data_IF_434441965045
#
_entry.id   IF_434441965045
#
_cell.length_a   1.000
_cell.length_b   1.000
_cell.length_c   1.000
_cell.angle_alpha   90.00
_cell.angle_beta   90.00
_cell.angle_gamma   90.00
#
_symmetry.space_group_name_H-M   'P 1'
#
loop_
_entity.id
_entity.type
_entity.pdbx_description
1 polymer ?
#
# COMPACT_ATOMS: atom_id res chain seq x y z
N UNK A 1 -28.08 9.07 -30.65
CA UNK A 1 -27.78 8.39 -30.48
C UNK A 1 -26.34 8.88 -29.50
N UNK A 2 -26.31 8.62 -28.28
CA UNK A 2 -25.66 8.99 -27.71
C UNK A 2 -24.20 8.41 -27.54
N UNK A 3 -23.28 9.01 -27.74
CA UNK A 3 -21.87 8.35 -27.59
C UNK A 3 -21.53 8.39 -26.29
N UNK A 4 -21.60 7.11 -25.84
CA UNK A 4 -21.04 7.10 -24.12
C UNK A 4 -19.54 7.63 -24.74
N UNK A 5 -19.30 8.40 -23.26
CA UNK A 5 -17.78 9.37 -23.37
C UNK A 5 -16.68 8.07 -23.10
N UNK A 6 -16.01 8.18 -23.58
CA UNK A 6 -14.73 7.02 -24.14
C UNK A 6 -13.42 7.42 -22.40
N UNK A 7 -14.34 9.06 -22.26
CA UNK A 7 -12.84 9.23 -20.95
C UNK A 7 -13.63 9.17 -19.74
N UNK A 8 -13.67 8.61 -18.47
CA UNK A 8 -14.10 8.58 -17.48
C UNK A 8 -14.45 10.15 -17.14
N UNK A 9 -15.30 10.33 -16.08
CA UNK A 9 -15.24 11.95 -15.32
C UNK A 9 -14.06 12.13 -14.63
N UNK A 10 -13.30 13.41 -15.02
CA UNK A 10 -12.37 13.89 -14.01
C UNK A 10 -12.20 13.87 -12.92
N UNK A 11 -13.47 14.21 -11.76
CA UNK A 11 -13.83 13.57 -11.01
C UNK A 11 -13.28 11.81 -10.37
N UNK A 12 -13.82 11.07 -11.08
CA UNK A 12 -14.26 9.40 -11.15
C UNK A 12 -12.78 8.73 -11.52
N UNK A 13 -11.84 9.60 -12.27
CA UNK A 13 -10.23 8.91 -12.88
C UNK A 13 -9.21 9.85 -11.06
N UNK A 14 -9.91 11.00 -11.19
CA UNK A 14 -9.00 11.01 -9.51
C UNK A 14 -9.17 10.69 -8.33
N UNK A 15 -10.60 10.31 -8.64
CA UNK A 15 -10.81 9.45 -7.12
C UNK A 15 -10.61 7.77 -7.25
N UNK A 16 -10.23 7.41 -8.21
CA UNK A 16 -9.80 6.13 -8.55
C UNK A 16 -8.17 6.47 -8.20
N UNK A 17 -7.70 7.41 -8.90
CA UNK A 17 -5.86 7.45 -8.91
C UNK A 17 -5.26 8.05 -7.26
N UNK A 18 -6.61 8.07 -6.53
CA UNK A 18 -6.23 8.72 -4.94
C UNK A 18 -6.24 7.03 -4.45
N UNK A 19 -7.41 6.17 -4.28
CA UNK A 19 -7.34 5.31 -4.25
C UNK A 19 -5.96 4.20 -4.76
N UNK A 20 -6.05 4.14 -5.75
CA UNK A 20 -4.86 3.06 -6.19
C UNK A 20 -3.61 3.90 -5.53
N UNK A 21 -3.49 4.89 -4.90
CA UNK A 21 -2.21 5.47 -4.19
C UNK A 21 -2.40 4.75 -2.80
N UNK A 22 -3.51 4.80 -2.43
CA UNK A 22 -3.77 4.42 -0.91
C UNK A 22 -3.31 2.69 -0.52
N UNK A 23 -3.91 2.00 -1.89
CA UNK A 23 -3.70 0.79 -1.83
C UNK A 23 -2.48 0.30 -1.89
N UNK A 24 -1.89 1.06 -2.93
CA UNK A 24 -0.01 0.78 -3.26
C UNK A 24 0.68 1.34 -1.60
N UNK A 25 0.50 2.52 -0.83
CA UNK A 25 0.92 2.88 0.05
C UNK A 25 0.49 1.88 1.24
N UNK A 26 -0.73 1.42 1.40
CA UNK A 26 -1.06 0.01 2.55
C UNK A 26 -0.02 -0.79 2.10
N UNK A 27 -0.34 -1.34 0.96
CA UNK A 27 0.26 -2.58 0.38
C UNK A 27 2.01 -2.55 0.95
N UNK A 28 1.92 -0.98 0.84
CA UNK A 28 3.86 -0.80 0.62
C UNK A 28 4.42 -0.91 2.26
N UNK A 29 3.45 -0.25 3.15
CA UNK A 29 3.54 -0.19 4.08
C UNK A 29 3.55 -1.72 5.13
N UNK A 30 2.75 -2.42 4.68
CA UNK A 30 2.71 -3.90 5.04
C UNK A 30 3.65 -5.13 4.40
N UNK A 31 4.05 -4.38 3.23
CA UNK A 31 5.74 -4.95 2.75
C UNK A 31 7.04 -4.81 3.75
N UNK A 32 6.63 -3.53 4.27
CA UNK A 32 8.01 -3.04 4.84
C UNK A 32 7.82 -3.57 6.37
N UNK A 33 6.75 -3.63 7.22
CA UNK A 33 6.45 -4.17 8.07
C UNK A 33 6.31 -5.35 8.56
N UNK A 34 6.41 -6.20 7.53
CA UNK A 34 6.16 -7.80 7.95
C UNK A 34 6.81 -8.57 6.57
N UNK A 35 7.46 -7.92 5.62
CA UNK A 35 7.98 -8.23 4.58
C UNK A 35 9.50 -8.89 5.15
N UNK A 36 10.30 -10.00 3.95
CA UNK A 36 11.15 -10.45 4.65
C UNK A 36 12.91 -10.33 5.71
N UNK A 37 12.29 -8.62 5.95
CA UNK A 37 13.53 -7.64 7.02
C UNK A 37 12.59 -8.23 8.12
N UNK A 38 11.26 -8.06 8.07
CA UNK A 38 10.94 -8.21 9.78
C UNK A 38 11.32 -9.42 9.97
N UNK A 39 11.54 -10.91 9.81
CA UNK A 39 12.38 -11.72 10.21
C UNK A 39 13.91 -11.61 10.50
N UNK A 40 14.35 -10.61 10.26
CA UNK A 40 15.90 -9.94 10.79
C UNK A 40 15.93 -9.80 11.74
N UNK A 41 14.92 -8.88 12.17
CA UNK A 41 14.77 -8.21 13.79
C UNK A 41 15.20 -9.01 14.79
N UNK A 42 16.44 -8.69 15.28
CA UNK A 42 16.90 -8.94 16.86
C UNK A 42 16.07 -9.15 18.11
N UNK A 43 16.08 -9.67 18.53
CA UNK A 43 14.72 -9.65 19.90
C UNK A 43 15.89 -8.63 20.77
N UNK A 44 15.18 -7.67 21.16
CA UNK A 44 16.15 -7.12 22.08
C UNK A 44 16.45 -7.84 23.32
N UNK A 45 15.38 -8.24 23.46
CA UNK A 45 15.73 -9.43 24.99
C UNK A 45 16.65 -10.34 25.19
N UNK A 46 16.89 -11.17 23.82
CA UNK A 46 17.69 -12.55 23.46
C UNK A 46 19.57 -12.32 24.36
N UNK A 47 19.61 -10.70 24.53
CA UNK A 47 20.90 -10.14 25.36
C UNK A 47 20.92 -10.56 26.90
N UNK A 48 19.66 -11.02 27.09
CA UNK A 48 19.25 -11.09 28.98
C UNK A 48 19.33 -12.47 29.47
N UNK A 49 19.07 -13.29 28.62
CA UNK A 49 18.41 -14.66 29.50
C UNK A 49 19.81 -15.26 30.33
N UNK A 50 20.15 -14.57 30.86
CA UNK A 50 21.91 -14.99 31.85
C UNK A 50 20.91 -14.80 33.64
#
# INVERSE_FOLDING_TARGET
MQTLSSAPDPAVSIAVTILALLLALTGFGLWTAFGPKAAKLTDPWDDHDD
#
